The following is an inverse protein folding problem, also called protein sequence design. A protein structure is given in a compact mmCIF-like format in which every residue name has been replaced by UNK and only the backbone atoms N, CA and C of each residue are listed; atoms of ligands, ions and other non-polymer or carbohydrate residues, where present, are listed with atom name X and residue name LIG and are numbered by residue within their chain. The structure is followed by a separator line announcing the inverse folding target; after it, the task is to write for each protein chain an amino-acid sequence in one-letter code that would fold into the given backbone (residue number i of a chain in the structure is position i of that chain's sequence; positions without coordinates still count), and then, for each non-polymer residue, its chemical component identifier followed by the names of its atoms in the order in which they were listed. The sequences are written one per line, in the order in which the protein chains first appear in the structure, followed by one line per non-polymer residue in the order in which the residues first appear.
data_IF_713082899311
#
_entry.id   IF_713082899311
#
_cell.length_a   1.000
_cell.length_b   1.000
_cell.length_c   1.000
_cell.angle_alpha   90.00
_cell.angle_beta   90.00
_cell.angle_gamma   90.00
#
_symmetry.space_group_name_H-M   'P 1'
#
loop_
_entity.id
_entity.type
_entity.pdbx_description
1 polymer ?
#
# COMPACT_ATOMS: atom_id res chain seq x y z
N UNK A 1 -22.80 23.59 -7.53
CA UNK A 1 -21.55 23.42 -6.93
C UNK A 1 -21.22 21.68 -7.23
N UNK A 2 -19.69 21.77 -7.50
CA UNK A 2 -19.17 20.59 -8.01
C UNK A 2 -18.07 20.32 -6.63
N UNK A 3 -18.32 19.15 -6.27
CA UNK A 3 -17.04 18.95 -4.78
C UNK A 3 -16.77 17.66 -5.56
N UNK A 4 -15.31 17.03 -5.71
CA UNK A 4 -14.75 16.37 -5.63
C UNK A 4 -13.88 15.76 -4.19
N UNK A 5 -14.24 14.52 -3.58
CA UNK A 5 -13.97 14.08 -2.34
C UNK A 5 -12.80 12.80 -2.54
N UNK A 6 -11.46 13.22 -1.86
CA UNK A 6 -10.93 12.56 -2.24
C UNK A 6 -9.87 12.07 -0.79
N UNK A 7 -10.56 11.28 0.16
CA UNK A 7 -10.59 10.74 1.57
C UNK A 7 -9.12 10.11 1.14
N UNK A 8 -8.61 9.65 2.23
CA UNK A 8 -7.27 8.49 2.86
C UNK A 8 -8.39 7.92 4.05
N UNK A 9 -8.05 6.35 4.32
CA UNK A 9 -8.78 5.80 5.30
C UNK A 9 -8.41 6.37 6.24
N UNK A 10 -9.66 6.45 7.85
CA UNK A 10 -8.84 6.83 8.45
C UNK A 10 -8.93 5.52 9.41
N UNK A 11 -8.10 5.17 9.52
CA UNK A 11 -7.76 3.83 10.10
C UNK A 11 -8.42 3.45 11.16
N UNK A 12 -8.54 1.89 11.35
CA UNK A 12 -9.28 1.52 12.66
C UNK A 12 -10.69 2.29 12.66
N UNK A 13 -11.06 3.01 11.80
CA UNK A 13 -12.95 3.45 11.68
C UNK A 13 -13.45 3.04 10.79
N UNK A 14 -13.19 4.04 9.70
CA UNK A 14 -13.74 4.46 8.26
C UNK A 14 -12.43 4.14 7.10
N UNK A 15 -13.16 2.89 6.60
CA UNK A 15 -12.45 3.12 4.77
C UNK A 15 -12.86 4.34 4.23
N UNK A 16 -11.68 4.46 2.98
CA UNK A 16 -11.50 5.52 2.12
C UNK A 16 -12.50 5.86 1.71
N UNK A 17 -13.78 4.76 1.06
CA UNK A 17 -14.95 5.22 0.88
C UNK A 17 -16.01 5.28 1.70
N UNK A 18 -15.88 4.95 2.95
CA UNK A 18 -16.91 5.26 4.17
C UNK A 18 -16.55 6.36 4.26
N UNK A 19 -15.51 7.15 4.64
CA UNK A 19 -15.52 8.48 4.81
C UNK A 19 -15.61 9.35 3.92
N UNK A 20 -15.40 9.00 2.65
CA UNK A 20 -15.96 9.80 1.24
C UNK A 20 -17.53 10.08 1.39
N UNK A 21 -17.78 8.82 1.41
CA UNK A 21 -19.26 8.74 1.35
C UNK A 21 -20.41 9.89 2.80
N UNK A 22 -19.46 9.68 3.28
CA UNK A 22 -19.76 10.74 5.30
C UNK A 22 -19.73 11.90 4.54
N UNK A 23 -18.21 12.57 4.11
CA UNK A 23 -18.40 13.63 3.74
C UNK A 23 -19.86 14.40 2.74
N UNK A 24 -19.86 12.98 1.74
CA UNK A 24 -20.92 13.68 0.45
C UNK A 24 -21.92 14.01 1.05
N UNK A 25 -22.57 13.27 1.77
CA UNK A 25 -23.71 13.02 3.45
C UNK A 25 -23.73 14.37 3.81
N UNK A 26 -22.77 14.88 4.87
CA UNK A 26 -22.65 16.78 5.24
C UNK A 26 -22.71 17.18 4.25
N UNK A 27 -21.94 17.17 2.78
CA UNK A 27 -22.59 18.14 1.86
C UNK A 27 -24.09 18.02 1.43
N UNK A 28 -24.45 16.95 1.19
CA UNK A 28 -25.90 16.92 0.74
C UNK A 28 -26.93 17.64 1.56
N UNK A 29 -26.59 17.42 2.89
CA UNK A 29 -27.55 18.34 3.95
C UNK A 29 -27.33 19.38 3.85
N UNK A 30 -26.74 20.65 3.58
CA UNK A 30 -26.93 21.71 2.91
C UNK A 30 -27.36 21.88 0.90
N UNK A 31 -26.39 21.28 0.60
CA UNK A 31 -26.45 21.31 -0.86
C UNK A 31 -27.04 19.95 -1.62
N UNK A 32 -28.63 20.03 -1.88
CA UNK A 32 -29.17 18.65 -2.17
C UNK A 32 -28.65 18.72 -3.35
N UNK A 33 -28.31 19.54 -3.98
CA UNK A 33 -28.14 19.58 -5.99
C UNK A 33 -26.71 19.55 -6.12
N UNK A 34 -25.71 19.35 -4.97
CA UNK A 34 -24.25 19.17 -5.43
C UNK A 34 -23.83 18.06 -6.28
N UNK A 35 -23.23 18.37 -7.29
CA UNK A 35 -22.32 16.94 -7.85
C UNK A 35 -21.43 16.74 -6.99
N UNK A 36 -21.43 15.49 -6.40
CA UNK A 36 -20.38 15.27 -5.92
C UNK A 36 -19.52 14.13 -6.49
N UNK A 37 -17.88 13.60 -6.45
CA UNK A 37 -17.45 12.71 -6.83
C UNK A 37 -16.33 12.04 -6.15
N UNK A 38 -17.15 11.10 -4.98
CA UNK A 38 -15.87 10.12 -4.49
C UNK A 38 -15.11 9.62 -4.80
N UNK A 39 -13.44 9.86 -4.92
CA UNK A 39 -12.67 9.17 -5.44
C UNK A 39 -11.56 8.37 -4.19
N UNK A 40 -11.88 7.33 -3.92
CA UNK A 40 -11.30 6.44 -3.11
C UNK A 40 -9.86 6.61 -2.82
N UNK A 41 -9.47 7.02 -2.00
CA UNK A 41 -7.55 6.97 -1.76
C UNK A 41 -6.75 5.85 -0.72
N UNK A 42 -5.68 5.66 -0.89
CA UNK A 42 -4.91 4.71 -0.07
C UNK A 42 -3.41 5.51 -0.64
N UNK A 43 -2.59 4.94 0.79
CA UNK A 43 -1.13 4.98 0.30
C UNK A 43 -0.54 3.93 0.03
N UNK A 44 -0.91 2.95 -0.31
CA UNK A 44 -0.34 1.79 -0.76
C UNK A 44 -0.10 0.68 0.10
N UNK A 45 -0.78 1.15 1.76
CA UNK A 45 -0.99 0.21 2.39
C UNK A 45 -2.45 -0.77 2.64
N UNK A 46 -2.64 -0.99 3.47
CA UNK A 46 -4.17 -1.93 3.67
C UNK A 46 -5.02 -0.81 3.20
N UNK A 47 -6.16 -1.30 2.48
CA UNK A 47 -7.39 -0.66 1.57
C UNK A 47 -7.40 -0.32 0.56
N UNK A 48 -5.74 -0.32 -0.51
CA UNK A 48 -5.42 -0.01 -1.54
C UNK A 48 -5.84 -0.87 -2.48
N UNK A 49 -6.60 -2.23 -2.38
CA UNK A 49 -6.76 -2.86 -3.33
C UNK A 49 -8.51 -2.33 -3.36
N UNK A 50 -8.82 -2.22 -2.38
CA UNK A 50 -10.41 -2.02 -2.34
C UNK A 50 -10.80 -1.06 -2.90
N UNK A 51 -10.01 0.40 -2.59
CA UNK A 51 -10.00 1.36 -2.70
C UNK A 51 -9.66 2.05 -4.23
N UNK A 52 -9.00 1.22 -4.97
CA UNK A 52 -8.66 1.44 -6.49
C UNK A 52 -9.18 0.43 -7.40
N UNK A 53 -9.71 -0.67 -6.44
CA UNK A 53 -10.72 -1.81 -7.67
C UNK A 53 -12.10 -1.23 -7.85
N UNK A 54 -12.99 -0.56 -7.15
CA UNK A 54 -14.24 0.11 -6.88
C UNK A 54 -13.86 1.21 -7.60
N UNK A 55 -12.91 2.72 -7.28
CA UNK A 55 -12.13 3.70 -8.19
C UNK A 55 -12.35 3.29 -9.23
N UNK A 56 -11.99 2.39 -10.00
CA UNK A 56 -11.71 1.68 -11.18
C UNK A 56 -12.69 1.06 -11.96
N UNK A 57 -13.88 0.53 -11.33
CA UNK A 57 -14.99 -0.24 -11.78
C UNK A 57 -14.32 -1.60 -12.01
N UNK A 58 -13.47 -2.25 -11.31
CA UNK A 58 -12.74 -3.32 -11.40
C UNK A 58 -13.84 -4.21 -10.03
N UNK A 59 -13.12 -5.67 -10.36
CA UNK A 59 -13.82 -6.89 -9.51
C UNK A 59 -12.93 -7.53 -8.70
N UNK A 60 -13.40 -7.18 -7.44
CA UNK A 60 -12.73 -8.28 -6.14
C UNK A 60 -12.48 -9.80 -6.46
N UNK A 61 -11.47 -10.23 -7.15
CA UNK A 61 -11.23 -11.79 -7.22
C UNK A 61 -10.33 -12.62 -5.89
N UNK A 62 -11.17 -14.20 -5.59
CA UNK A 62 -10.80 -14.72 -4.52
C UNK A 62 -10.19 -16.06 -4.56
N UNK A 63 -8.85 -16.17 -4.13
CA UNK A 63 -8.19 -17.31 -4.31
C UNK A 63 -7.35 -18.14 -3.20
N UNK A 64 -7.68 -19.14 -3.09
CA UNK A 64 -6.74 -20.00 -1.78
C UNK A 64 -5.46 -19.93 -2.49
N UNK A 65 -4.56 -19.72 -1.43
CA UNK A 65 -3.39 -19.04 -1.56
C UNK A 65 -2.33 -19.56 -0.11
N UNK A 66 -0.75 -20.35 -0.97
CA UNK A 66 0.08 -20.07 0.50
C UNK A 66 0.50 -18.98 1.83
N UNK A 67 -0.55 -19.25 2.51
CA UNK A 67 -0.48 -17.71 3.63
C UNK A 67 1.23 -18.24 4.55
N UNK A 68 1.51 -16.60 5.13
CA UNK A 68 2.40 -16.90 6.01
C UNK A 68 3.63 -17.98 6.18
N UNK A 69 2.67 -18.87 7.25
CA UNK A 69 3.33 -19.89 7.96
C UNK A 69 3.01 -21.17 7.07
N UNK A 70 2.88 -21.19 6.01
CA UNK A 70 2.61 -22.46 4.67
C UNK A 70 1.27 -22.78 5.03
N UNK A 71 0.49 -22.55 5.28
CA UNK A 71 -0.55 -23.68 5.33
C UNK A 71 -1.53 -22.58 4.42
N UNK A 72 -2.56 -22.80 4.10
CA UNK A 72 -3.61 -22.50 2.45
C UNK A 72 -4.57 -21.59 3.51
N UNK A 73 -4.21 -20.07 3.01
CA UNK A 73 -5.80 -18.84 3.10
C UNK A 73 -6.56 -18.76 2.18
N UNK A 74 -7.65 -18.36 2.41
CA UNK A 74 -8.31 -17.39 1.39
C UNK A 74 -8.07 -15.80 1.41
N UNK A 75 -6.88 -15.69 0.21
CA UNK A 75 -6.88 -14.07 -0.30
C UNK A 75 -7.19 -13.18 -1.36
N UNK A 76 -7.21 -11.71 -1.35
CA UNK A 76 -8.34 -11.53 -2.51
C UNK A 76 -7.55 -10.54 -3.25
N UNK A 77 -7.35 -9.78 -4.26
CA UNK A 77 -7.28 -8.92 -5.20
C UNK A 77 -8.03 -8.14 -6.25
N UNK A 78 -7.68 -7.25 -6.77
CA UNK A 78 -8.28 -6.15 -7.42
C UNK A 78 -7.97 -6.57 -9.24
N UNK A 79 -8.72 -6.86 -10.04
CA UNK A 79 -9.09 -6.70 -11.04
C UNK A 79 -10.21 -6.47 -11.70
N UNK A 80 -9.20 -5.56 -12.80
CA UNK A 80 -9.59 -4.39 -13.76
C UNK A 80 -9.33 -4.98 -15.25
N UNK A 81 -10.47 -5.62 -15.51
CA UNK A 81 -10.48 -6.22 -17.05
C UNK A 81 -10.02 -5.39 -18.27
N UNK A 82 -10.78 -4.47 -18.26
CA UNK A 82 -10.77 -3.46 -18.95
C UNK A 82 -8.94 -2.78 -19.42
N UNK A 83 -8.17 -2.82 -18.80
CA UNK A 83 -6.99 -2.42 -18.73
C UNK A 83 -5.77 -3.65 -18.69
N UNK A 84 -6.59 -4.72 -18.13
CA UNK A 84 -5.64 -6.13 -17.83
C UNK A 84 -4.77 -5.41 -16.80
N UNK A 85 -5.42 -4.94 -15.66
CA UNK A 85 -4.49 -4.56 -14.22
C UNK A 85 -4.93 -5.53 -13.41
N UNK A 86 -4.13 -6.01 -12.53
CA UNK A 86 -4.54 -6.34 -11.39
C UNK A 86 -3.56 -5.50 -9.86
N UNK A 87 -4.35 -5.32 -9.00
CA UNK A 87 -4.17 -4.48 -7.98
C UNK A 87 -3.89 -5.47 -6.51
N UNK A 88 -2.76 -5.85 -6.16
CA UNK A 88 -2.39 -6.72 -4.83
C UNK A 88 -1.47 -5.79 -4.19
N UNK A 89 -2.29 -6.18 -2.50
CA UNK A 89 -1.27 -6.34 -1.53
C UNK A 89 -1.01 -7.45 -0.99
N UNK A 90 0.50 -7.17 -0.92
CA UNK A 90 1.62 -8.48 -0.75
C UNK A 90 0.89 -8.98 1.08
N UNK A 91 0.19 -8.06 1.65
CA UNK A 91 -0.08 -8.23 3.49
C UNK A 91 -1.41 -9.25 3.31
N UNK A 92 -2.28 -9.63 1.75
CA UNK A 92 -3.07 -10.55 1.83
C UNK A 92 -3.01 -12.12 1.59
N UNK A 93 -1.73 -12.35 1.40
CA UNK A 93 -0.87 -13.27 1.38
C UNK A 93 0.35 -13.38 2.59
N UNK A 94 0.39 -12.52 2.68
CA UNK A 94 1.87 -12.87 3.64
C UNK A 94 2.55 -11.59 4.58
N UNK A 95 1.00 -10.59 5.20
CA UNK A 95 0.80 -9.67 5.92
C UNK A 95 1.00 -10.28 7.80
N UNK A 96 1.74 -9.69 8.55
CA UNK A 96 1.76 -9.66 9.84
C UNK A 96 0.88 -9.89 10.86
N UNK A 97 -0.55 -9.30 9.81
CA UNK A 97 -2.18 -9.23 10.56
C UNK A 97 -2.20 -10.92 10.51
N UNK A 98 -1.80 -11.82 9.29
CA UNK A 98 -2.01 -13.05 9.31
C UNK A 98 -1.13 -14.21 10.21
N UNK A 99 -0.28 -13.46 11.28
CA UNK A 99 0.30 -14.16 12.08
C UNK A 99 0.51 -13.63 13.66
N UNK A 100 -0.19 -14.85 14.28
CA UNK A 100 -0.20 -14.42 15.90
C UNK A 100 1.08 -13.51 16.53
N UNK A 101 1.39 -12.83 17.70
CA UNK A 101 2.67 -12.22 17.79
C UNK A 101 3.75 -13.47 17.96
N UNK A 102 2.65 -14.49 19.38
CA UNK A 102 3.53 -15.82 19.23
C UNK A 102 4.45 -16.53 18.38
N UNK A 103 3.60 -16.44 17.38
CA UNK A 103 4.15 -17.23 16.35
C UNK A 103 5.38 -16.54 15.21
N UNK A 104 5.50 -15.27 15.19
CA UNK A 104 6.26 -14.57 14.59
C UNK A 104 7.79 -14.75 14.75
N UNK A 105 8.29 -15.67 13.32
CA UNK A 105 9.25 -16.15 13.16
C UNK A 105 9.78 -15.97 11.57
N UNK A 106 10.45 -14.83 11.58
CA UNK A 106 10.55 -14.38 9.84
C UNK A 106 11.69 -15.64 9.67
N UNK A 107 12.05 -16.37 10.11
CA UNK A 107 13.01 -17.36 9.29
C UNK A 107 12.44 -18.96 8.21
N UNK A 108 10.90 -18.61 9.10
CA UNK A 108 10.04 -19.63 8.60
C UNK A 108 8.79 -18.86 7.21
N UNK A 109 8.56 -17.46 7.65
CA UNK A 109 7.57 -16.76 7.00
C UNK A 109 7.72 -16.89 5.55
N UNK A 110 6.95 -16.73 4.69
CA UNK A 110 7.25 -17.29 3.35
C UNK A 110 6.33 -15.81 2.26
N UNK A 111 6.68 -15.42 0.77
CA UNK A 111 6.11 -14.53 0.10
C UNK A 111 5.28 -15.35 -0.80
N UNK A 112 5.62 -16.73 -0.92
CA UNK A 112 5.32 -17.78 -1.79
C UNK A 112 3.65 -17.35 -2.68
N UNK A 113 2.73 -17.11 -1.81
CA UNK A 113 1.27 -17.09 -1.36
C UNK A 113 1.36 -15.94 -2.13
N UNK A 114 1.89 -15.06 -2.12
CA UNK A 114 2.10 -13.32 -2.97
C UNK A 114 2.35 -13.53 -4.61
N UNK A 115 3.23 -14.78 -4.99
CA UNK A 115 3.74 -14.72 -6.17
C UNK A 115 2.31 -15.46 -6.88
N UNK A 116 1.68 -16.79 -6.12
CA UNK A 116 0.35 -17.27 -6.37
C UNK A 116 -0.93 -16.16 -6.86
N UNK A 117 -1.57 -15.49 -6.19
CA UNK A 117 -1.78 -14.30 -6.51
C UNK A 117 -1.47 -13.32 -7.82
N UNK A 118 -0.09 -13.33 -8.25
CA UNK A 118 0.37 -12.50 -9.30
C UNK A 118 -0.01 -13.63 -10.61
N UNK A 119 0.55 -14.63 -10.09
CA UNK A 119 0.12 -16.36 -11.47
C UNK A 119 -1.25 -16.41 -11.35
N UNK A 120 -2.05 -16.23 -10.51
CA UNK A 120 -3.46 -16.48 -11.31
C UNK A 120 -4.11 -15.01 -12.08
N UNK A 121 -3.51 -13.90 -11.28
CA UNK A 121 -4.20 -12.76 -11.78
C UNK A 121 -3.51 -12.71 -13.86
N UNK A 122 -2.01 -12.88 -13.88
CA UNK A 122 -1.41 -13.24 -15.02
C UNK A 122 -2.26 -14.29 -16.07
N UNK A 123 -2.77 -15.40 -15.61
CA UNK A 123 -3.28 -16.81 -16.74
C UNK A 123 -4.73 -15.89 -16.28
N UNK A 124 -5.17 -14.67 -15.74
CA UNK A 124 -6.69 -14.30 -16.11
C UNK A 124 -6.60 -13.09 -17.38
N UNK A 125 -5.26 -13.04 -18.08
CA UNK A 125 -4.76 -11.49 -18.80
C UNK A 125 -4.50 -11.05 -18.39
N UNK A 126 -4.51 -10.81 -16.73
CA UNK A 126 -3.71 -9.44 -16.69
C UNK A 126 -2.24 -9.10 -16.96
N UNK A 127 -1.72 -7.76 -17.32
CA UNK A 127 -0.07 -7.59 -17.65
C UNK A 127 0.31 -6.23 -17.25
N UNK A 128 -0.69 -6.09 -16.38
CA UNK A 128 -0.12 -4.52 -15.61
C UNK A 128 -0.98 -4.81 -13.87
N UNK A 129 0.16 -4.26 -13.35
CA UNK A 129 0.44 -4.69 -11.96
C UNK A 129 0.29 -3.71 -10.79
N UNK A 130 -0.14 -3.43 -10.01
CA UNK A 130 -0.07 -2.12 -8.77
C UNK A 130 0.26 -3.42 -7.67
N UNK A 131 1.40 -3.26 -6.88
CA UNK A 131 1.62 -3.98 -5.93
C UNK A 131 2.09 -3.24 -4.72
N UNK A 132 1.63 -3.02 -3.45
CA UNK A 132 1.17 -2.76 -2.49
C UNK A 132 2.12 -3.71 -1.97
N UNK A 133 3.22 -3.11 -1.34
CA UNK A 133 4.09 -4.18 -0.75
C UNK A 133 4.67 -3.60 1.19
N UNK A 134 3.36 -2.63 1.55
CA UNK A 134 3.68 -2.75 2.91
C UNK A 134 3.07 -3.86 3.62
N UNK A 135 3.41 -3.62 5.01
CA UNK A 135 2.59 -4.84 6.30
C UNK A 135 3.22 -6.50 6.63
N UNK A 136 4.35 -6.75 6.06
CA UNK A 136 4.68 -7.74 5.33
C UNK A 136 5.74 -8.53 6.72
N UNK A 137 4.99 -9.95 7.08
CA UNK A 137 5.34 -10.74 8.14
C UNK A 137 7.33 -11.28 7.75
N UNK A 138 7.36 -11.27 6.72
CA UNK A 138 8.37 -12.13 5.81
C UNK A 138 9.74 -11.42 5.59
N UNK A 139 10.86 -12.13 5.97
CA UNK A 139 11.81 -11.53 5.29
C UNK A 139 13.23 -12.88 4.80
N UNK A 140 12.30 -13.04 3.70
CA UNK A 140 13.04 -14.33 2.73
C UNK A 140 13.53 -13.88 1.52
N UNK A 141 13.59 -11.63 1.43
CA UNK A 141 14.35 -11.82 0.13
C UNK A 141 13.22 -11.83 -1.39
N UNK A 142 12.39 -11.95 -1.11
CA UNK A 142 10.81 -12.21 -2.02
C UNK A 142 11.21 -13.85 -2.29
N UNK A 143 11.95 -14.67 -2.49
CA UNK A 143 12.23 -16.21 -3.15
C UNK A 143 11.01 -16.71 -2.99
N UNK A 144 9.90 -16.54 -2.19
CA UNK A 144 9.10 -17.43 -2.54
C UNK A 144 8.31 -17.02 -3.23
N UNK A 145 8.21 -15.59 -3.83
CA UNK A 145 7.06 -15.22 -4.63
C UNK A 145 7.60 -15.63 -5.77
N UNK A 146 8.92 -15.65 -5.96
CA UNK A 146 9.51 -15.58 -7.49
C UNK A 146 9.18 -17.00 -7.37
N UNK A 147 9.45 -17.85 -6.64
CA UNK A 147 9.06 -19.55 -6.76
C UNK A 147 8.01 -19.87 -7.32
N UNK A 148 7.01 -19.40 -6.82
CA UNK A 148 5.39 -19.51 -7.23
C UNK A 148 5.70 -19.39 -8.51
N UNK A 149 6.46 -18.28 -8.89
CA UNK A 149 5.96 -17.65 -10.21
C UNK A 149 7.17 -18.48 -11.41
N UNK A 150 8.12 -19.23 -10.74
CA UNK A 150 8.70 -20.47 -11.66
C UNK A 150 10.27 -20.49 -11.51
N UNK A 151 10.71 -18.93 -10.93
CA UNK A 151 12.51 -18.95 -9.89
C UNK A 151 12.61 -20.21 -9.43
N UNK A 152 14.01 -20.65 -9.52
CA UNK A 152 14.25 -21.94 -8.61
C UNK A 152 15.56 -21.37 -7.91
N UNK A 153 15.14 -21.71 -6.36
CA UNK A 153 16.47 -21.62 -5.83
C UNK A 153 16.85 -22.85 -4.87
N UNK A 154 18.16 -23.19 -5.51
CA UNK A 154 18.65 -24.78 -5.59
C UNK A 154 19.74 -24.96 -4.38
N UNK A 155 19.72 -25.30 -3.21
CA UNK A 155 21.00 -26.26 -2.62
C UNK A 155 21.46 -26.79 -3.01
N UNK A 156 22.82 -27.03 -2.42
CA UNK A 156 24.11 -27.91 -3.10
C UNK A 156 23.81 -29.87 -3.45
N UNK A 157 22.65 -29.89 -3.32
CA UNK A 157 22.33 -31.33 -4.03
C UNK A 157 21.17 -30.87 -4.96
N UNK A 158 20.61 -29.63 -5.48
CA UNK A 158 19.80 -29.39 -6.24
C UNK A 158 18.25 -29.40 -6.23
N UNK A 159 18.28 -29.56 -4.86
CA UNK A 159 17.05 -29.31 -4.43
C UNK A 159 16.25 -27.67 -4.36
N UNK A 160 15.41 -27.74 -4.48
CA UNK A 160 14.73 -26.15 -3.92
C UNK A 160 14.71 -26.52 -2.21
N UNK A 161 15.06 -25.01 -2.39
CA UNK A 161 15.05 -24.68 -0.59
C UNK A 161 14.01 -24.42 0.03
N UNK A 162 14.03 -24.55 0.92
CA UNK A 162 12.52 -24.39 2.10
C UNK A 162 12.32 -22.73 2.00
N UNK A 163 11.11 -22.79 2.44
CA UNK A 163 10.38 -21.16 2.57
C UNK A 163 10.91 -20.69 4.31
N UNK A 164 11.24 -19.30 3.54
CA UNK A 164 11.61 -18.27 5.14
C UNK A 164 12.93 -18.17 4.44
N UNK A 165 13.26 -17.21 5.45
CA UNK A 165 15.10 -16.45 5.38
C UNK A 165 16.14 -17.52 5.74
N UNK A 166 15.34 -18.61 6.17
CA UNK A 166 16.16 -19.98 6.21
C UNK A 166 16.36 -20.72 5.02
N UNK A 167 15.92 -20.74 3.92
CA UNK A 167 15.94 -20.82 2.31
C UNK A 167 17.04 -19.81 1.70
N UNK A 168 17.18 -18.88 2.34
CA UNK A 168 18.34 -17.72 1.45
C UNK A 168 19.78 -18.44 2.07
N UNK A 169 19.91 -19.26 3.36
CA UNK A 169 21.04 -19.45 3.45
C UNK A 169 21.76 -20.95 2.74
N UNK A 170 20.99 -21.38 2.21
CA UNK A 170 21.49 -22.74 1.17
C UNK A 170 21.25 -22.45 0.10
N UNK A 171 20.95 -21.22 -0.28
CA UNK A 171 21.15 -21.21 -1.75
C UNK A 171 22.31 -21.51 -2.41
N UNK A 172 22.33 -22.18 -3.34
CA UNK A 172 23.98 -22.54 -4.63
C UNK A 172 23.91 -21.87 -5.68
N UNK A 173 22.70 -22.39 -6.60
CA UNK A 173 22.03 -21.95 -7.75
C UNK A 173 21.09 -21.32 -7.78
N UNK A 174 20.75 -20.38 -8.73
CA UNK A 174 19.87 -19.71 -9.13
C UNK A 174 19.35 -20.01 -10.55
N UNK A 175 18.55 -20.96 -11.03
CA UNK A 175 17.51 -21.05 -12.22
C UNK A 175 16.02 -20.18 -12.62
N UNK A 176 16.09 -20.05 -14.15
CA UNK A 176 14.89 -19.36 -14.44
C UNK A 176 14.31 -20.22 -15.23
N UNK A 177 14.58 -21.72 -15.42
CA UNK A 177 14.30 -22.44 -16.60
C UNK A 177 12.60 -22.71 -16.97
N UNK A 178 11.64 -22.44 -15.09
CA UNK A 178 10.39 -22.37 -15.46
C UNK A 178 9.26 -21.35 -15.30
N UNK A 179 10.27 -20.19 -15.39
CA UNK A 179 9.41 -18.78 -15.60
C UNK A 179 8.51 -18.86 -16.36
N UNK A 180 7.28 -18.42 -15.53
CA UNK A 180 6.10 -18.18 -16.75
C UNK A 180 6.63 -17.22 -17.78
N UNK A 181 6.36 -17.82 -19.07
CA UNK A 181 7.00 -16.95 -20.31
C UNK A 181 6.07 -15.31 -20.48
N UNK A 182 4.32 -15.52 -20.02
CA UNK A 182 4.23 -13.91 -19.50
C UNK A 182 4.97 -13.15 -18.83
N UNK A 183 5.07 -13.74 -17.76
CA UNK A 183 5.95 -12.48 -16.98
C UNK A 183 7.10 -11.51 -17.36
N UNK A 184 7.46 -11.43 -18.50
CA UNK A 184 8.45 -11.05 -19.16
C UNK A 184 7.44 -9.85 -19.78
N UNK A 185 6.30 -10.10 -20.15
CA UNK A 185 5.21 -9.03 -20.80
C UNK A 185 4.19 -8.23 -19.59
N UNK A 186 4.64 -8.44 -18.12
CA UNK A 186 4.12 -8.12 -17.20
C UNK A 186 5.17 -6.35 -16.68
N UNK A 187 4.25 -5.58 -16.14
CA UNK A 187 4.83 -4.63 -15.83
C UNK A 187 4.06 -4.52 -14.75
N UNK A 188 5.57 -3.60 -13.93
CA UNK A 188 4.54 -3.98 -11.97
C UNK A 188 5.01 -2.39 -11.58
N UNK A 189 4.43 -1.98 -11.46
CA UNK A 189 4.17 -0.84 -10.01
C UNK A 189 4.29 -0.95 -8.71
N UNK A 190 5.54 -0.75 -7.83
CA UNK A 190 5.28 -1.18 -6.89
C UNK A 190 5.21 0.05 -5.75
N UNK A 191 4.27 0.31 -5.02
CA UNK A 191 3.87 0.90 -4.20
C UNK A 191 4.50 0.99 -3.10
N UNK A 192 5.55 1.48 -2.45
CA UNK A 192 6.44 1.52 -1.93
C UNK A 192 7.56 3.28 -1.47
N UNK A 193 6.89 3.10 -0.14
CA UNK A 193 7.31 5.07 0.86
C UNK A 193 8.57 4.42 1.59
N UNK A 194 9.23 3.61 1.65
CA UNK A 194 10.68 3.44 2.49
C UNK A 194 11.73 3.18 1.17
N UNK A 195 12.92 3.66 1.44
CA UNK A 195 13.71 4.12 0.70
C UNK A 195 15.26 3.26 1.59
N UNK A 196 14.95 1.43 2.68
CA UNK A 196 16.16 1.29 3.20
C UNK A 196 16.67 0.06 2.17
N UNK A 197 17.79 0.16 2.26
CA UNK A 197 18.80 -0.91 1.16
C UNK A 197 18.29 -2.14 1.47
N UNK A 198 19.00 -2.94 1.22
CA UNK A 198 18.10 -4.70 1.30
C UNK A 198 19.19 -5.23 2.28
N UNK A 199 20.21 -5.07 2.52
CA UNK A 199 21.46 -5.03 3.98
C UNK A 199 21.92 -3.98 4.46
N UNK A 200 22.60 -4.20 5.79
CA UNK A 200 23.41 -3.59 6.23
C UNK A 200 22.51 -3.29 7.69
N UNK A 201 22.87 -1.80 8.46
CA UNK A 201 22.70 -1.24 9.44
C UNK A 201 20.96 -0.18 9.40
N UNK A 202 20.90 -0.18 8.09
CA UNK A 202 19.58 0.66 7.45
C UNK A 202 19.04 -0.72 6.54
N UNK A 203 19.44 -2.21 6.37
CA UNK A 203 19.00 -3.29 5.69
C UNK A 203 17.42 -3.76 6.40
N UNK A 204 16.95 -4.05 5.63
CA UNK A 204 15.60 -4.84 5.67
C UNK A 204 15.49 -5.42 7.07
N UNK A 205 16.17 -6.57 7.39
CA UNK A 205 16.78 -7.58 8.48
C UNK A 205 16.64 -6.60 9.90
N UNK A 206 17.80 -5.54 10.08
CA UNK A 206 17.93 -4.52 10.72
C UNK A 206 17.02 -3.60 11.65
N UNK A 207 16.41 -2.81 10.38
CA UNK A 207 15.38 -1.82 10.42
C UNK A 207 13.99 -3.01 10.72
N UNK A 208 13.24 -3.39 10.10
CA UNK A 208 11.96 -4.83 9.72
C UNK A 208 11.81 -5.66 10.76
N UNK A 209 12.89 -6.46 10.78
CA UNK A 209 13.30 -7.93 11.43
C UNK A 209 12.57 -8.05 12.53
N UNK A 210 13.05 -6.75 14.07
CA UNK A 210 12.31 -7.08 15.38
C UNK A 210 10.96 -7.38 15.73
N UNK A 211 10.21 -6.55 14.68
CA UNK A 211 8.25 -6.40 14.69
C UNK A 211 7.74 -7.91 13.65
N UNK A 212 8.78 -8.46 13.36
CA UNK A 212 8.19 -9.77 13.16
C UNK A 212 8.59 -10.77 13.38
N UNK A 213 9.16 -10.67 14.83
CA UNK A 213 9.56 -11.69 16.03
C UNK A 213 11.22 -12.13 15.94
N UNK A 214 12.33 -11.24 14.68
CA UNK A 214 13.47 -11.56 14.88
C UNK A 214 14.48 -11.07 16.16
N UNK A 215 15.17 -11.65 16.44
CA UNK A 215 16.07 -11.83 17.90
C UNK A 215 17.48 -10.97 16.54
N UNK A 216 18.16 -10.34 17.91
CA UNK A 216 19.69 -9.96 17.17
C UNK A 216 20.31 -11.19 16.09
N UNK A 217 20.78 -11.84 17.08
CA UNK A 217 21.33 -13.46 15.96
C UNK A 217 20.46 -13.79 15.00
N UNK A 218 19.36 -13.59 15.16
CA UNK A 218 18.24 -13.86 13.59
C UNK A 218 18.71 -12.72 12.20
N UNK A 219 18.72 -11.10 12.97
CA UNK A 219 19.14 -10.43 11.89
C UNK A 219 20.19 -10.39 11.44
N UNK A 220 21.58 -10.83 12.47
CA UNK A 220 22.69 -10.93 11.95
C UNK A 220 23.13 -11.59 10.84
N UNK A 221 22.01 -13.01 10.89
CA UNK A 221 22.34 -14.20 9.92
C UNK A 221 21.39 -13.75 8.84
N UNK A 222 20.41 -13.62 8.65
CA UNK A 222 19.38 -13.12 7.56
C UNK A 222 20.33 -11.79 6.93
N UNK A 223 20.67 -10.92 7.79
CA UNK A 223 21.56 -9.75 7.04
C UNK A 223 22.62 -10.59 5.74
N UNK A 224 23.66 -11.47 6.03
CA UNK A 224 24.41 -11.94 5.51
C UNK A 224 24.09 -12.92 4.52
N UNK A 225 22.98 -13.28 4.93
CA UNK A 225 22.17 -14.51 3.83
C UNK A 225 21.76 -13.50 3.01
N UNK A 226 20.62 -12.65 3.00
CA UNK A 226 20.41 -11.61 1.80
C UNK A 226 21.75 -10.73 1.23
N UNK A 227 23.03 -10.71 2.09
CA UNK A 227 23.76 -10.72 0.82
C UNK A 227 24.32 -11.59 -0.24
N UNK A 228 24.60 -12.67 0.24
CA UNK A 228 24.78 -13.57 -0.54
C UNK A 228 23.96 -13.99 -1.49
N UNK A 229 22.36 -13.57 -0.86
CA UNK A 229 21.77 -13.90 -2.40
C UNK A 229 21.91 -12.78 -2.95
N UNK A 230 22.06 -11.52 -2.64
CA UNK A 230 21.91 -10.66 -3.71
C UNK A 230 23.63 -10.67 -4.59
N UNK A 231 24.49 -11.29 -4.17
CA UNK A 231 25.36 -11.53 -4.36
C UNK A 231 25.53 -12.57 -5.75
N UNK A 232 24.47 -13.59 -5.46
CA UNK A 232 24.39 -14.71 -6.43
C UNK A 232 22.89 -14.12 -7.80
N UNK A 233 22.72 -13.45 -7.09
CA UNK A 233 21.64 -12.29 -8.32
C UNK A 233 21.92 -11.91 -9.23
N UNK A 234 23.08 -10.91 -8.53
CA UNK A 234 24.01 -10.13 -9.15
C UNK A 234 25.08 -11.23 -10.23
N UNK A 235 25.48 -12.30 -10.42
CA UNK A 235 26.00 -12.97 -11.18
C UNK A 235 25.23 -13.23 -12.23
N UNK A 236 23.61 -13.45 -11.79
CA UNK A 236 22.98 -13.75 -13.23
C UNK A 236 22.33 -12.91 -13.74
N UNK A 237 21.91 -11.65 -12.78
CA UNK A 237 21.08 -10.29 -13.54
C UNK A 237 21.96 -8.93 -13.02
N UNK A 238 23.02 -8.75 -13.51
CA UNK A 238 24.04 -7.69 -13.69
C UNK A 238 23.39 -6.49 -13.33
N UNK A 239 22.08 -5.84 -13.81
CA UNK A 239 21.32 -5.12 -13.06
C UNK A 239 20.93 -5.15 -11.48
N UNK A 240 20.76 -6.28 -10.91
CA UNK A 240 20.69 -6.32 -9.68
C UNK A 240 21.48 -5.43 -9.13
N UNK A 241 20.66 -4.62 -7.53
CA UNK A 241 21.38 -3.47 -6.50
C UNK A 241 20.78 -3.09 -5.46
N UNK A 242 21.35 -4.38 -4.92
CA UNK A 242 20.93 -4.34 -3.36
C UNK A 242 20.85 -3.16 -2.51
N UNK A 243 21.65 -1.75 -2.73
CA UNK A 243 21.66 -0.65 -2.36
C UNK A 243 20.98 0.12 -2.74
N UNK A 244 19.93 0.16 -3.56
CA UNK A 244 19.19 0.98 -4.50
C UNK A 244 17.92 1.00 -3.23
N UNK A 245 17.57 2.39 -3.31
CA UNK A 245 16.39 2.91 -2.25
C UNK A 245 15.40 2.25 -2.18
N UNK A 246 14.18 1.28 -1.21
CA UNK A 246 13.47 0.14 -1.41
C UNK A 246 13.94 -0.95 -1.60
N UNK A 247 14.88 -1.22 -1.79
CA UNK A 247 15.13 -2.72 -1.50
C UNK A 247 15.03 -3.71 -0.71
N UNK A 248 15.30 -2.75 0.54
CA UNK A 248 14.80 -3.50 1.59
C UNK A 248 13.73 -3.99 1.84
N UNK A 249 12.59 -3.24 1.46
CA UNK A 249 11.13 -3.19 1.15
C UNK A 249 10.25 -4.51 1.42
N UNK A 250 9.47 -4.54 2.70
CA UNK A 250 8.92 -6.01 2.84
C UNK A 250 10.13 -7.36 2.78
N UNK A 251 10.91 -6.87 3.89
CA UNK A 251 11.61 -8.28 3.81
C UNK A 251 12.80 -8.52 2.48
N UNK A 252 12.60 -7.45 1.78
CA UNK A 252 13.84 -7.81 0.27
C UNK A 252 12.80 -8.18 -1.00
N UNK A 253 11.56 -8.22 -0.69
CA UNK A 253 10.65 -8.24 -1.71
C UNK A 253 11.08 -7.34 -3.01
N UNK A 254 10.99 -6.09 -2.33
CA UNK A 254 11.42 -4.63 -3.00
C UNK A 254 12.61 -5.44 -4.35
N UNK A 255 13.83 -5.54 -3.62
CA UNK A 255 14.68 -6.21 -4.34
C UNK A 255 14.55 -7.62 -5.27
N UNK A 256 13.49 -8.19 -5.03
CA UNK A 256 13.02 -9.50 -6.02
C UNK A 256 12.11 -8.79 -7.29
N UNK A 257 11.84 -7.37 -6.75
CA UNK A 257 10.60 -6.93 -8.06
C UNK A 257 11.33 -6.17 -8.99
N UNK A 258 12.46 -5.55 -8.14
CA UNK A 258 13.49 -4.92 -9.18
C UNK A 258 14.78 -5.73 -9.88
N UNK A 259 15.19 -6.98 -9.24
CA UNK A 259 16.17 -7.87 -10.18
C UNK A 259 15.63 -8.52 -11.13
N UNK A 260 14.52 -9.19 -10.73
CA UNK A 260 13.72 -10.43 -11.71
C UNK A 260 12.48 -10.27 -12.21
N UNK A 261 12.01 -8.66 -12.41
CA UNK A 261 10.67 -8.04 -13.34
C UNK A 261 11.16 -7.03 -13.91
N UNK A 262 9.82 -6.56 -14.62
CA UNK A 262 10.37 -5.33 -14.88
C UNK A 262 8.96 -4.02 -14.08
N UNK A 263 9.89 -3.93 -12.81
CA UNK A 263 9.28 -3.38 -11.41
C UNK A 263 9.91 -1.87 -11.94
N UNK A 264 9.07 -1.08 -11.16
CA UNK A 264 9.33 0.20 -10.76
C UNK A 264 8.76 0.26 -9.11
N UNK A 265 9.90 1.12 -8.46
CA UNK A 265 8.92 1.50 -7.30
C UNK A 265 8.61 3.32 -7.26
N UNK A 266 7.42 3.32 -6.99
CA UNK A 266 6.91 4.44 -6.74
C UNK A 266 6.53 4.77 -5.37
N UNK A 267 6.17 5.85 -4.76
CA UNK A 267 5.54 6.10 -3.89
C UNK A 267 3.76 5.59 -4.01
N UNK A 268 3.06 5.01 -2.82
CA UNK A 268 2.00 4.43 -3.03
C UNK A 268 0.65 5.56 -3.69
N UNK A 269 0.58 6.76 -2.92
CA UNK A 269 -0.01 7.87 -3.43
C UNK A 269 -0.05 8.12 -4.59
N UNK A 270 1.32 8.19 -5.38
CA UNK A 270 1.85 8.69 -6.51
C UNK A 270 1.06 7.69 -7.54
N UNK A 271 1.39 6.33 -7.14
CA UNK A 271 0.20 5.63 -8.47
C UNK A 271 -0.92 5.61 -8.20
N UNK A 272 -2.01 5.98 -7.41
CA UNK A 272 -2.89 5.95 -6.96
C UNK A 272 -3.81 6.90 -7.85
N UNK A 273 -3.24 8.24 -7.14
CA UNK A 273 -3.08 9.60 -7.81
C UNK A 273 -3.39 9.66 -9.50
N UNK A 274 -2.58 8.58 -9.90
CA UNK A 274 -2.33 8.58 -11.28
C UNK A 274 -3.68 7.57 -11.88
N UNK A 275 -3.48 6.55 -11.31
CA UNK A 275 -4.20 5.60 -12.02
C UNK A 275 -6.19 5.85 -12.11
N UNK A 276 -6.44 6.26 -10.82
CA UNK A 276 -7.79 7.02 -10.67
C UNK A 276 -8.37 8.06 -10.96
N UNK A 277 -6.79 8.87 -12.29
CA UNK A 277 -7.82 9.85 -12.88
C UNK A 277 -7.99 10.99 -12.38
N UNK A 278 -7.72 11.47 -10.63
CA UNK A 278 -7.96 12.04 -10.06
C UNK A 278 -7.82 13.97 -10.77
N UNK A 279 -7.19 14.03 -11.19
CA UNK A 279 -7.10 15.20 -11.86
C UNK A 279 -8.10 16.05 -12.54
N UNK A 280 -8.54 14.88 -13.57
CA UNK A 280 -9.86 14.92 -14.53
C UNK A 280 -10.77 15.64 -14.01
N UNK A 281 -10.86 14.64 -12.10
CA UNK A 281 -12.42 15.05 -11.71
C UNK A 281 -11.68 16.28 -10.82
N UNK A 282 -10.50 17.06 -10.54
CA UNK A 282 -10.64 18.53 -9.74
C UNK A 282 -10.71 19.15 -10.98
N UNK A 283 -10.87 19.55 -12.21
CA UNK A 283 -10.08 20.40 -13.17
C UNK A 283 -11.97 21.19 -12.79
N UNK A 284 -12.51 20.72 -12.84
CA UNK A 284 -14.21 20.45 -13.10
C UNK A 284 -14.90 21.20 -12.19
N UNK A 285 -14.10 21.22 -10.50
CA UNK A 285 -14.39 20.77 -9.35
C UNK A 285 -14.52 22.24 -8.42
N UNK A 286 -15.45 22.49 -8.28
CA UNK A 286 -15.23 23.98 -7.32
C UNK A 286 -14.55 23.59 -6.09
N UNK A 287 -15.17 22.53 -5.14
CA UNK A 287 -14.18 22.61 -4.09
C UNK A 287 -13.78 21.02 -3.92
N UNK A 288 -12.32 20.98 -3.21
CA UNK A 288 -11.65 19.40 -3.35
C UNK A 288 -11.58 19.35 -1.70
N UNK A 289 -12.18 17.91 -1.19
CA UNK A 289 -12.05 17.50 -0.08
C UNK A 289 -10.87 16.52 -0.01
N UNK A 290 -10.27 16.47 1.05
CA UNK A 290 -9.30 15.57 1.51
C UNK A 290 -9.18 15.66 3.03
N UNK A 291 -8.53 14.20 3.46
CA UNK A 291 -8.42 14.50 4.80
C UNK A 291 -7.67 12.19 5.36
N UNK A 292 -7.81 12.68 6.28
CA UNK A 292 -6.78 11.58 6.83
C UNK A 292 -7.23 10.99 8.74
N UNK A 293 -7.32 9.85 9.13
CA UNK A 293 -7.26 9.37 10.24
C UNK A 293 -6.34 10.82 11.47
N UNK A 294 -5.56 11.27 10.76
CA UNK A 294 -4.53 12.72 11.88
C UNK A 294 -3.99 12.79 10.92
N UNK A 295 -4.06 14.63 11.17
CA UNK A 295 -3.61 15.53 10.29
C UNK A 295 -2.00 15.58 11.42
N UNK A 296 -0.84 15.65 11.22
CA UNK A 296 -0.02 16.30 11.66
C UNK A 296 1.73 17.05 10.82
N UNK A 297 2.44 16.99 11.18
CA UNK A 297 3.40 17.18 10.39
C UNK A 297 4.41 16.09 9.64
N UNK A 298 3.51 14.90 9.17
CA UNK A 298 4.35 13.80 8.81
C UNK A 298 3.01 13.92 7.16
N UNK A 299 1.80 14.03 7.43
CA UNK A 299 1.21 14.66 6.19
C UNK A 299 1.83 15.14 5.31
N UNK A 300 2.51 15.98 5.49
CA UNK A 300 3.04 17.06 4.49
C UNK A 300 4.54 16.25 4.13
N UNK A 301 4.58 15.33 4.44
CA UNK A 301 5.85 13.95 3.65
C UNK A 301 5.34 13.66 3.02
N UNK A 302 4.51 13.93 2.57
CA UNK A 302 3.91 12.95 0.67
C UNK A 302 2.67 12.26 1.34
N UNK A 303 1.94 12.37 1.96
CA UNK A 303 0.96 11.55 2.45
C UNK A 303 -0.48 12.09 1.40
N UNK A 304 -1.14 10.92 1.45
CA UNK A 304 -2.32 11.40 0.19
C UNK A 304 -2.97 12.55 0.31
N UNK A 305 -3.34 13.35 1.45
CA UNK A 305 -3.73 14.64 1.60
C UNK A 305 -3.34 15.56 1.22
N UNK A 306 -2.06 15.70 0.86
CA UNK A 306 -0.91 16.49 0.41
C UNK A 306 -0.90 16.28 -0.97
N UNK A 307 -0.39 14.95 -1.61
CA UNK A 307 -0.67 14.76 -3.14
C UNK A 307 -2.21 15.17 -3.87
N UNK A 308 -3.20 14.82 -3.03
CA UNK A 308 -4.42 15.78 -3.68
C UNK A 308 -4.19 16.82 -3.82
N UNK A 309 -4.17 17.96 -2.46
CA UNK A 309 -3.42 19.10 -2.28
C UNK A 309 -3.04 20.09 -3.29
N UNK A 310 -1.44 19.35 -4.02
CA UNK A 310 -0.88 19.92 -4.89
C UNK A 310 -1.44 19.08 -6.50
N UNK A 311 -2.15 18.55 -7.07
CA UNK A 311 -2.78 18.43 -7.89
C UNK A 311 -4.10 19.84 -8.17
N UNK A 312 -4.99 19.56 -6.58
CA UNK A 312 -6.13 20.71 -6.58
C UNK A 312 -5.13 21.75 -7.35
N UNK A 313 -4.02 22.41 -6.40
CA UNK A 313 -3.74 23.32 -6.62
C UNK A 313 -3.29 24.14 -8.02
N UNK A 314 -2.02 22.82 -8.68
CA UNK A 314 -1.94 22.89 -9.98
C UNK A 314 -3.04 23.64 -10.85
N UNK A 315 -4.21 22.89 -10.29
CA UNK A 315 -5.57 23.00 -11.10
C UNK A 315 -6.50 24.66 -10.64
N UNK A 316 -5.54 25.32 -9.86
CA UNK A 316 -6.00 26.51 -8.59
C UNK A 316 -7.43 26.35 -8.39
N UNK A 317 -7.74 25.01 -7.41
CA UNK A 317 -8.88 25.02 -7.23
C UNK A 317 -8.68 24.76 -5.07
N UNK A 318 -9.92 25.14 -4.34
CA UNK A 318 -9.95 25.39 -2.96
C UNK A 318 -9.86 23.92 -2.17
N UNK A 319 -8.84 23.71 -1.46
CA UNK A 319 -8.52 22.42 -0.69
C UNK A 319 -8.82 22.40 0.83
N UNK A 320 -10.17 21.55 1.45
CA UNK A 320 -10.01 21.76 2.68
C UNK A 320 -10.21 20.47 2.99
N UNK A 321 -9.36 19.91 4.30
CA UNK A 321 -9.41 18.65 4.85
C UNK A 321 -10.23 18.44 6.25
N UNK A 322 -10.41 17.24 6.35
CA UNK A 322 -10.68 16.63 7.62
C UNK A 322 -9.90 15.55 8.12
N UNK A 323 -9.40 15.88 9.24
CA UNK A 323 -8.90 14.93 10.80
C UNK A 323 -9.69 14.50 11.69
N UNK A 324 -9.52 12.88 11.69
CA UNK A 324 -9.93 12.19 13.07
C UNK A 324 -8.99 12.66 14.26
N UNK A 325 -7.51 13.28 14.45
CA UNK A 325 -7.33 14.38 14.83
C UNK A 325 -6.39 14.98 14.19
N UNK A 326 -6.13 16.14 15.13
CA UNK A 326 -5.06 17.58 14.35
C UNK A 326 -4.44 17.45 15.17
N UNK A 327 -3.05 17.38 15.07
CA UNK A 327 -1.65 17.92 16.06
C UNK A 327 -1.44 19.27 15.42
N UNK A 328 -0.29 19.65 16.75
CA UNK A 328 0.09 21.33 16.80
C UNK A 328 0.22 21.65 15.35
N UNK A 329 1.06 20.92 14.56
CA UNK A 329 2.27 20.81 13.80
C UNK A 329 1.34 20.65 12.06
N UNK A 330 0.25 20.53 12.57
CA UNK A 330 -0.76 20.34 11.14
C UNK A 330 -1.20 21.30 10.55
N UNK A 331 -0.64 23.08 11.21
CA UNK A 331 -0.54 24.06 10.21
C UNK A 331 0.37 24.55 9.24
N UNK A 332 1.41 23.23 9.39
CA UNK A 332 2.54 23.10 8.18
C UNK A 332 1.35 22.41 6.98
N UNK A 333 0.70 22.13 6.74
CA UNK A 333 -0.72 21.72 5.68
C UNK A 333 -1.39 22.53 5.01
N UNK A 334 -1.08 23.49 5.68
CA UNK A 334 -1.84 25.20 4.93
C UNK A 334 -0.82 25.60 4.03
N UNK A 335 1.01 25.28 4.33
CA UNK A 335 1.67 25.80 3.33
C UNK A 335 1.94 24.88 2.16
N UNK A 336 1.32 23.55 2.39
CA UNK A 336 1.59 22.83 1.17
C UNK A 336 0.19 22.79 0.32
N UNK A 337 -0.61 23.78 0.39
CA UNK A 337 -1.81 23.63 -0.28
C UNK A 337 -3.37 23.67 0.29
N UNK A 338 -3.29 23.17 1.40
CA UNK A 338 -4.60 22.52 2.50
C UNK A 338 -4.79 24.62 2.64
N UNK A 339 -6.07 24.99 1.68
CA UNK A 339 -6.70 26.00 2.57
C UNK A 339 -7.17 26.20 3.43
N UNK A 340 -7.81 24.81 4.32
CA UNK A 340 -8.15 24.79 5.66
C UNK A 340 -8.44 23.68 5.74
N UNK A 341 -8.39 22.88 7.00
CA UNK A 341 -8.37 22.02 7.78
C UNK A 341 -9.30 21.79 8.96
N UNK A 342 -9.83 20.59 9.28
CA UNK A 342 -10.75 20.43 10.09
C UNK A 342 -10.71 19.35 11.33
N UNK A 343 -10.71 19.66 12.65
CA UNK A 343 -10.55 18.25 13.36
C UNK A 343 -12.53 17.82 13.29
N UNK A 344 -12.76 16.41 13.07
CA UNK A 344 -14.06 15.77 12.78
C UNK A 344 -14.55 16.09 14.62
N UNK A 345 -13.73 15.43 15.84
CA UNK A 345 -14.21 15.23 16.81
C UNK A 345 -14.62 16.43 17.55
N UNK A 346 -16.08 16.34 17.82
CA UNK A 346 -17.05 17.53 18.56
C UNK A 346 -17.11 17.38 20.01
N UNK A 347 -16.62 16.77 20.63
CA UNK A 347 -16.60 16.44 22.32
C UNK A 347 -15.58 16.26 22.45
N UNK A 348 -15.42 15.82 23.74
CA UNK A 348 -14.41 15.38 24.65
C UNK A 348 -14.95 13.49 24.65
N UNK A 349 -13.88 12.47 24.17
CA UNK A 349 -13.74 11.11 23.87
C UNK A 349 -13.22 10.68 24.63
N UNK A 350 -13.00 9.51 24.71
CA UNK A 350 -12.57 8.26 24.36
C UNK A 350 -11.89 7.98 23.01
N UNK A 351 -10.70 7.22 23.00
CA UNK A 351 -10.11 6.56 21.54
C UNK A 351 -11.19 5.79 21.29
N UNK A 352 -11.49 4.63 21.68
CA UNK A 352 -12.68 3.96 21.82
C UNK A 352 -13.37 4.03 21.24
N UNK A 353 -14.64 5.55 21.66
CA UNK A 353 -15.52 5.77 21.21
C UNK A 353 -15.03 6.74 19.59
N UNK A 354 -14.28 7.69 19.73
CA UNK A 354 -13.68 8.08 18.62
C UNK A 354 -13.46 7.43 17.36
N UNK A 355 -12.93 6.11 17.24
CA UNK A 355 -12.44 5.05 16.52
C UNK A 355 -14.50 4.63 15.93
N UNK A 356 -14.65 3.84 16.64
CA UNK A 356 -16.60 3.32 16.47
C UNK A 356 -17.16 4.07 15.59
N UNK A 357 -17.02 3.47 14.27
CA UNK A 357 -18.18 3.25 12.77
C UNK A 357 -18.73 4.63 13.23
N UNK A 358 -20.24 4.07 13.57
CA UNK A 358 -21.00 5.31 13.60
C UNK A 358 -20.91 6.16 14.03
N UNK A 359 -20.10 6.74 15.25
CA UNK A 359 -19.41 7.43 16.06
C UNK A 359 -18.40 8.42 14.63
N UNK A 360 -17.09 7.79 14.35
CA UNK A 360 -16.09 8.72 13.34
C UNK A 360 -17.40 8.93 12.35
N UNK A 361 -18.42 8.16 11.59
CA UNK A 361 -19.10 8.81 10.31
C UNK A 361 -19.70 10.03 10.73
N UNK A 362 -20.63 9.67 11.74
CA UNK A 362 -21.52 10.79 11.85
C UNK A 362 -20.78 12.48 12.67
N UNK A 363 -19.34 11.89 13.17
CA UNK A 363 -18.78 13.22 13.67
C UNK A 363 -17.98 13.95 11.88
N UNK A 364 -18.01 13.10 10.97
CA UNK A 364 -17.58 13.58 9.74
C UNK A 364 -18.51 14.68 9.38
N UNK A 365 -19.47 13.37 8.84
CA UNK A 365 -20.73 13.99 8.17
C UNK A 365 -21.01 15.59 8.58
N UNK A 366 -20.67 15.63 10.25
CA UNK A 366 -21.50 16.73 10.67
C UNK A 366 -20.84 17.87 10.92
N UNK A 367 -19.36 17.63 10.84
CA UNK A 367 -18.68 18.44 10.74
C UNK A 367 -18.50 19.14 9.11
N UNK A 368 -18.21 18.29 8.09
CA UNK A 368 -18.87 18.61 6.83
C UNK A 368 -19.98 19.62 6.88
N UNK A 369 -20.93 19.07 7.39
CA UNK A 369 -22.05 19.94 7.05
C UNK A 369 -21.67 21.25 7.91
N UNK A 370 -21.22 21.39 8.86
CA UNK A 370 -21.19 23.02 9.73
C UNK A 370 -20.23 23.60 8.77
N UNK A 371 -19.55 23.40 7.78
CA UNK A 371 -18.23 24.31 6.99
C UNK A 371 -19.07 24.45 5.59
N UNK A 372 -19.98 23.94 5.02
CA UNK A 372 -20.54 23.78 3.78
C UNK A 372 -21.89 25.14 4.67
N UNK A 373 -22.01 24.99 5.53
CA UNK A 373 -23.48 25.94 5.77
C UNK A 373 -22.68 27.26 6.20
N UNK A 374 -21.38 27.44 6.61
CA UNK A 374 -20.32 28.32 6.22
C UNK A 374 -20.26 29.41 5.24
N UNK A 375 -19.72 28.32 4.24
CA UNK A 375 -19.77 28.21 2.56
C UNK A 375 -20.64 28.67 2.45
N UNK A 376 -22.51 28.55 2.45
CA UNK A 376 -23.50 28.59 1.97
C UNK A 376 -24.00 30.53 2.25
N UNK A 377 -23.60 30.67 3.68
CA UNK A 377 -23.82 31.99 4.03
C UNK A 377 -22.83 33.12 3.49
N UNK A 378 -21.57 32.99 2.72
CA UNK A 378 -21.37 34.04 1.90
C UNK A 378 -21.74 33.56 0.28
N UNK A 379 -22.40 32.84 -0.20
CA UNK A 379 -23.47 32.91 -1.23
C UNK A 379 -24.66 33.93 -1.61
#
# INVERSE_FOLDING_TARGET
MKVVIAMDSMKGSLSSLEAGNAVSEGIHRVFRDAEVTVCPLADGGEGTVEALTLGMNGTIEKINVTGPLGSMIEASYGRIAESNTAIIEMSAAAGITLVNESDRNPLHTTTYGVGELIRDAINKGCRKFIVGIGGSATNDGGIGMLEALGYGFLDADGKQVPYGANGLALIETITDEHVMPELKECKFRIACDVTNPLCGANGCSAVFGPQKGATQTMITKMDTWLMNYAKKTKEKYSGANPNQAGTGAAGGLGFAFLSYTNAVLESGVKIILEETKLESFIKNADFVITGEGRLDGQTVMGKAPIGVAEIAKKNKKKVLAFGGCVAEDATLCNQHGIDAFFPILRTVTTLKEAMDFNHAKENLSAAVEQVFRLIQSFE
#
